data_IF_845039206486
#
_entry.id   IF_845039206486
#
_cell.length_a   1.000
_cell.length_b   1.000
_cell.length_c   1.000
_cell.angle_alpha   90.00
_cell.angle_beta   90.00
_cell.angle_gamma   90.00
#
_symmetry.space_group_name_H-M   'P 1'
#
loop_
_entity.id
_entity.type
_entity.pdbx_description
1 polymer ?
#
# COMPACT_ATOMS: atom_id res chain seq x y z
N UNK A 1 -11.39 13.47 -2.20
CA UNK A 1 -10.76 13.94 -3.93
C UNK A 1 -9.68 13.42 -3.66
N UNK A 2 -9.55 11.97 -4.56
CA UNK A 2 -7.68 11.78 -4.82
C UNK A 2 -7.16 12.85 -5.52
N UNK A 3 -5.84 12.90 -4.95
CA UNK A 3 -4.78 13.63 -5.54
C UNK A 3 -3.75 13.15 -6.21
N UNK A 4 -4.27 12.13 -6.56
CA UNK A 4 -2.71 11.33 -7.55
C UNK A 4 -1.28 11.23 -7.19
N UNK A 5 -0.79 11.54 -6.10
CA UNK A 5 0.52 11.51 -5.48
C UNK A 5 0.69 10.44 -5.37
N UNK A 6 0.08 9.24 -4.97
CA UNK A 6 0.67 8.18 -4.71
C UNK A 6 0.93 7.50 -5.67
N UNK A 7 -0.16 7.43 -7.08
CA UNK A 7 0.46 6.71 -8.34
C UNK A 7 1.97 7.50 -8.80
N UNK A 8 2.63 8.70 -8.84
CA UNK A 8 3.85 9.07 -9.31
C UNK A 8 4.76 8.39 -7.89
N UNK A 9 4.34 7.96 -7.11
CA UNK A 9 5.37 7.42 -5.79
C UNK A 9 5.39 6.26 -6.03
N UNK A 10 4.98 5.42 -6.88
CA UNK A 10 4.77 4.00 -7.27
C UNK A 10 5.74 3.47 -8.05
N UNK A 11 7.14 3.14 -7.55
CA UNK A 11 7.84 2.54 -8.86
C UNK A 11 7.60 1.02 -8.93
N UNK A 12 7.06 0.56 -8.56
CA UNK A 12 6.15 -0.49 -9.07
C UNK A 12 5.11 -0.68 -10.26
N UNK A 13 4.80 0.82 -9.79
CA UNK A 13 3.79 1.43 -11.27
C UNK A 13 2.37 0.46 -10.98
N UNK A 14 2.24 0.29 -9.24
CA UNK A 14 1.30 -0.66 -8.80
C UNK A 14 0.01 -0.25 -8.55
N UNK A 15 0.02 1.30 -8.94
CA UNK A 15 -1.19 2.39 -8.44
C UNK A 15 -1.89 2.65 -9.41
N UNK A 16 -3.15 2.41 -9.73
CA UNK A 16 -3.93 2.94 -10.68
C UNK A 16 -4.56 3.79 -10.44
N UNK A 17 -5.44 4.85 -11.50
CA UNK A 17 -6.16 6.27 -10.92
C UNK A 17 -7.50 5.82 -11.65
N UNK A 18 -8.41 5.90 -11.41
CA UNK A 18 -9.98 5.99 -12.12
C UNK A 18 -10.20 7.40 -12.18
N UNK A 19 -10.68 7.75 -13.10
CA UNK A 19 -10.55 9.13 -13.71
C UNK A 19 -12.30 9.35 -13.02
N UNK A 20 -12.93 8.78 -13.48
CA UNK A 20 -14.37 8.84 -13.24
C UNK A 20 -14.90 8.97 -11.45
N UNK A 21 -14.73 7.89 -10.86
CA UNK A 21 -14.63 7.37 -9.73
C UNK A 21 -13.56 8.51 -8.56
N UNK A 22 -12.49 9.39 -9.39
CA UNK A 22 -12.02 9.93 -8.59
C UNK A 22 -11.07 9.55 -7.35
N UNK A 23 -10.95 7.91 -7.20
CA UNK A 23 -10.44 7.18 -6.13
C UNK A 23 -8.82 6.43 -7.15
N UNK A 24 -7.98 5.94 -6.13
CA UNK A 24 -7.26 5.27 -6.78
C UNK A 24 -7.14 3.91 -6.10
N UNK A 25 -6.60 3.26 -6.67
CA UNK A 25 -6.79 1.19 -6.50
C UNK A 25 -4.86 1.01 -6.72
N UNK A 26 -5.04 -0.41 -5.82
CA UNK A 26 -3.56 -0.77 -5.55
C UNK A 26 -3.89 -1.84 -6.50
N UNK A 27 -3.22 -2.22 -7.20
CA UNK A 27 -3.01 -3.86 -7.29
C UNK A 27 -2.11 -4.67 -6.53
N UNK A 28 -2.40 -5.06 -6.09
CA UNK A 28 -1.72 -6.52 -4.61
C UNK A 28 -0.61 -7.46 -5.43
N UNK A 29 -0.88 -7.86 -6.78
CA UNK A 29 -0.24 -8.50 -7.71
C UNK A 29 1.46 -7.77 -7.56
N UNK A 30 1.09 -6.55 -7.94
CA UNK A 30 2.11 -5.90 -8.57
C UNK A 30 3.06 -5.05 -7.05
N UNK A 31 1.88 -4.86 -6.47
CA UNK A 31 2.55 -4.23 -5.28
C UNK A 31 3.45 -4.89 -4.06
N UNK A 32 4.43 -4.21 -3.62
CA UNK A 32 6.00 -4.61 -3.01
C UNK A 32 5.49 -4.44 -1.65
N UNK A 33 4.67 -4.11 -1.41
CA UNK A 33 4.61 -3.24 0.29
C UNK A 33 5.51 -2.41 0.72
N UNK A 34 6.02 -1.56 -0.02
CA UNK A 34 7.01 -0.59 0.35
C UNK A 34 6.46 0.69 1.13
N UNK A 35 5.27 0.96 1.60
CA UNK A 35 4.62 1.77 2.21
C UNK A 35 4.84 3.26 1.89
N UNK A 36 5.33 3.53 0.63
CA UNK A 36 5.25 4.81 0.46
C UNK A 36 4.49 5.71 0.31
N UNK A 37 3.54 4.73 -0.35
CA UNK A 37 2.29 5.63 -0.79
C UNK A 37 0.74 5.78 0.30
N UNK A 38 1.37 4.76 1.57
CA UNK A 38 0.78 5.36 2.77
C UNK A 38 1.30 6.57 3.65
N UNK A 39 2.56 6.33 3.52
CA UNK A 39 3.36 7.95 4.09
C UNK A 39 3.05 9.22 3.51
N UNK A 40 3.11 9.17 2.27
CA UNK A 40 2.37 10.45 1.19
C UNK A 40 0.95 10.55 1.44
N UNK A 41 0.13 9.97 1.99
CA UNK A 41 -1.08 9.71 1.21
C UNK A 41 -1.59 11.79 2.65
N UNK A 42 -1.80 12.31 1.71
CA UNK A 42 -2.53 13.42 2.99
C UNK A 42 -3.75 13.24 3.45
N UNK A 43 -4.48 12.42 2.66
CA UNK A 43 -5.70 12.13 3.12
C UNK A 43 -5.80 11.25 4.15
N UNK A 44 -4.67 10.24 4.67
CA UNK A 44 -4.92 8.74 5.20
C UNK A 44 -5.75 8.04 4.53
N UNK A 45 -6.09 8.34 3.27
CA UNK A 45 -7.00 7.20 2.24
C UNK A 45 -6.38 5.52 1.77
N UNK A 46 -5.22 5.68 1.97
CA UNK A 46 -3.98 4.21 1.61
C UNK A 46 -3.71 3.71 3.15
N UNK A 47 -4.24 2.36 3.00
CA UNK A 47 -3.61 1.39 4.26
C UNK A 47 -2.77 0.62 3.65
N UNK A 48 -1.58 -0.18 4.29
CA UNK A 48 -1.10 -0.75 4.08
C UNK A 48 -1.28 -1.78 4.58
N UNK A 49 -1.27 -3.20 4.11
CA UNK A 49 -1.85 -4.74 3.89
C UNK A 49 -0.40 -5.73 4.10
N UNK A 50 0.47 -5.69 4.02
CA UNK A 50 1.60 -6.63 4.14
C UNK A 50 2.06 -6.85 5.38
N UNK A 51 1.97 -6.41 6.33
CA UNK A 51 2.48 -6.35 7.54
C UNK A 51 1.37 -6.65 8.84
N UNK A 52 0.31 -6.92 8.89
CA UNK A 52 -0.32 -7.03 10.00
C UNK A 52 0.79 -7.50 11.38
N UNK A 53 0.77 -6.86 12.54
CA UNK A 53 1.38 -6.97 13.70
C UNK A 53 0.96 -8.79 13.86
N UNK A 54 0.21 -9.26 13.45
CA UNK A 54 -0.30 -10.54 13.53
C UNK A 54 0.85 -11.41 12.89
N UNK A 55 0.86 -11.18 11.72
CA UNK A 55 1.88 -12.07 10.72
C UNK A 55 3.18 -11.79 10.80
N UNK A 56 3.87 -10.71 11.50
CA UNK A 56 5.14 -10.35 12.09
C UNK A 56 5.32 -11.10 13.48
N UNK A 57 4.45 -11.39 14.18
CA UNK A 57 4.44 -12.13 15.48
C UNK A 57 4.37 -13.56 15.01
N UNK A 58 3.67 -14.23 13.97
CA UNK A 58 3.79 -15.53 13.59
C UNK A 58 5.34 -16.04 13.35
N UNK A 59 5.94 -15.17 12.64
CA UNK A 59 7.09 -15.09 11.34
C UNK A 59 8.22 -15.63 12.95
N UNK A 60 8.01 -14.28 13.73
CA UNK A 60 8.87 -14.47 15.01
C UNK A 60 9.02 -15.90 16.16
N UNK A 61 7.80 -16.05 16.64
CA UNK A 61 7.44 -17.34 16.80
C UNK A 61 7.97 -18.94 16.36
N UNK A 62 7.73 -18.48 14.75
CA UNK A 62 8.19 -19.59 13.63
C UNK A 62 9.82 -19.86 13.81
N UNK A 63 10.29 -19.08 14.10
CA UNK A 63 11.94 -18.64 14.19
C UNK A 63 12.45 -19.16 15.69
N UNK A 64 11.56 -19.21 16.89
CA UNK A 64 12.44 -19.80 18.07
C UNK A 64 11.68 -21.24 18.30
N UNK A 65 11.52 -21.72 17.59
CA UNK A 65 10.81 -23.55 17.85
C UNK A 65 12.64 -24.02 17.34
#
# INVERSE_FOLDING_TARGET
MGCKTCSDLCTYNAISFDDEKKVSSINDALCKGCGVCVAACPGGAITGRHFTTEQLMAEIDGALV
#
